data_IF_378500597708
#
_entry.id   IF_378500597708
#
_cell.length_a   1.000
_cell.length_b   1.000
_cell.length_c   1.000
_cell.angle_alpha   90.00
_cell.angle_beta   90.00
_cell.angle_gamma   90.00
#
_symmetry.space_group_name_H-M   'P 1'
#
loop_
_entity.id
_entity.type
_entity.pdbx_description
1 polymer ?
#
# COMPACT_ATOMS: atom_id res chain seq x y z
N UNK A 1 -1.67 21.36 2.79
CA UNK A 1 -2.76 20.78 2.80
C UNK A 1 -2.13 19.36 2.82
N UNK A 2 -2.59 18.41 3.90
CA UNK A 2 -2.48 17.05 3.82
C UNK A 2 -3.48 16.71 2.75
N UNK A 3 -3.14 15.59 1.87
CA UNK A 3 -3.72 15.14 0.71
C UNK A 3 -3.51 13.40 0.90
N UNK A 4 -4.90 12.88 0.48
CA UNK A 4 -4.93 11.23 0.50
C UNK A 4 -5.37 11.09 -0.95
N UNK A 5 -5.16 10.84 -2.07
CA UNK A 5 -5.27 10.75 -3.52
C UNK A 5 -5.20 9.45 -3.67
N UNK A 6 -6.67 9.31 -5.06
CA UNK A 6 -6.11 7.81 -4.80
C UNK A 6 -5.56 7.48 -6.28
N UNK A 7 -5.23 6.43 -6.41
CA UNK A 7 -4.98 6.07 -7.70
C UNK A 7 -4.80 4.78 -8.13
N UNK A 8 -4.98 4.72 -9.73
CA UNK A 8 -5.09 3.46 -10.37
C UNK A 8 -4.15 2.46 -10.56
N UNK A 9 -4.15 0.80 -10.03
CA UNK A 9 -3.25 0.36 -10.02
C UNK A 9 -2.04 0.26 -11.36
N UNK A 10 -2.30 0.85 -12.55
CA UNK A 10 -1.70 0.82 -13.65
C UNK A 10 -0.44 1.94 -13.41
N UNK A 11 -1.28 3.39 -12.48
CA UNK A 11 -0.06 4.70 -12.18
C UNK A 11 0.89 3.81 -10.91
N UNK A 12 0.66 3.27 -9.90
CA UNK A 12 1.42 2.45 -8.65
C UNK A 12 1.92 1.66 -9.74
N UNK A 13 2.27 0.56 -10.67
CA UNK A 13 3.16 0.13 -10.96
C UNK A 13 4.18 0.51 -11.75
N UNK A 14 3.63 1.76 -12.51
CA UNK A 14 4.85 2.63 -13.06
C UNK A 14 5.59 3.23 -12.02
N UNK A 15 5.03 3.96 -11.23
CA UNK A 15 5.99 4.18 -9.79
C UNK A 15 6.88 3.61 -9.10
N UNK A 16 6.27 2.67 -8.96
CA UNK A 16 7.00 1.63 -8.51
C UNK A 16 8.19 0.99 -9.56
N UNK A 17 8.00 0.66 -11.07
CA UNK A 17 9.10 0.31 -11.64
C UNK A 17 10.21 1.60 -11.75
N UNK A 18 9.58 2.74 -11.89
CA UNK A 18 10.72 4.11 -11.40
C UNK A 18 11.69 4.43 -10.41
N UNK A 19 11.14 3.62 -8.77
CA UNK A 19 11.55 3.84 -7.87
C UNK A 19 10.99 4.69 -7.01
N UNK A 20 10.02 5.33 -7.75
CA UNK A 20 9.40 6.28 -7.50
C UNK A 20 8.13 6.44 -5.90
N UNK A 21 7.93 5.01 -5.85
CA UNK A 21 7.09 5.20 -4.75
C UNK A 21 7.28 3.55 -3.86
N UNK A 22 6.68 3.43 -2.62
CA UNK A 22 7.04 2.68 -1.54
C UNK A 22 5.47 1.70 -1.32
N UNK A 23 5.49 0.90 -1.44
CA UNK A 23 4.15 0.40 -1.06
C UNK A 23 4.16 -0.52 0.56
N UNK A 24 2.76 0.15 1.19
CA UNK A 24 2.75 -0.25 2.28
C UNK A 24 1.40 -1.07 2.70
N UNK A 25 1.18 -2.25 2.91
CA UNK A 25 0.12 -3.11 2.63
C UNK A 25 -0.44 -3.17 4.53
N UNK A 26 -1.92 -3.18 4.33
CA UNK A 26 -2.24 -2.97 5.79
C UNK A 26 -3.37 -4.25 5.83
N UNK A 27 -2.58 -5.06 4.72
CA UNK A 27 -3.57 -6.47 4.88
C UNK A 27 -3.13 -7.54 6.28
N UNK A 28 -4.00 -8.60 6.48
CA UNK A 28 -3.18 -9.17 7.62
C UNK A 28 -2.11 -10.26 6.57
N UNK A 29 -1.52 -10.97 7.76
CA UNK A 29 -0.04 -11.73 7.19
C UNK A 29 -0.87 -12.68 6.68
N UNK A 30 -1.63 -13.78 6.94
CA UNK A 30 -2.32 -14.68 6.07
C UNK A 30 -3.02 -14.65 4.85
N UNK A 31 -3.30 -13.32 4.88
CA UNK A 31 -3.85 -12.64 3.45
C UNK A 31 -2.33 -12.37 2.05
N UNK A 32 -1.31 -11.78 3.12
CA UNK A 32 -0.18 -11.85 2.13
C UNK A 32 0.61 -12.91 1.95
N UNK A 33 0.10 -14.32 2.91
CA UNK A 33 0.68 -15.72 2.28
C UNK A 33 -0.16 -16.42 1.40
N UNK A 34 -1.40 -15.63 0.83
CA UNK A 34 -2.02 -16.09 -0.42
C UNK A 34 -1.23 -15.04 -1.44
N UNK A 35 -1.01 -13.76 -1.60
CA UNK A 35 -1.05 -13.42 -2.90
C UNK A 35 -0.41 -11.89 -2.21
N UNK A 36 0.49 -11.29 -2.58
CA UNK A 36 0.84 -9.96 -2.53
C UNK A 36 1.59 -9.44 -3.37
N UNK A 37 2.49 -8.30 -3.09
CA UNK A 37 2.90 -7.51 -4.04
C UNK A 37 4.65 -7.54 -3.60
N UNK A 38 5.31 -7.49 -3.87
CA UNK A 38 6.92 -7.41 -3.71
C UNK A 38 7.05 -6.47 -3.05
N UNK A 39 8.04 -6.15 -2.47
CA UNK A 39 8.65 -5.64 -1.88
C UNK A 39 7.74 -4.48 -0.68
N UNK A 40 6.53 -5.08 -0.42
CA UNK A 40 5.71 -4.23 0.23
C UNK A 40 6.07 -3.89 1.85
N UNK A 41 6.36 -2.97 2.75
CA UNK A 41 6.51 -2.63 3.99
C UNK A 41 5.02 -3.20 4.68
N UNK A 42 5.06 -4.33 5.30
CA UNK A 42 3.31 -4.83 5.97
C UNK A 42 3.22 -3.97 7.17
N UNK A 43 2.33 -3.11 7.53
CA UNK A 43 1.61 -2.56 8.28
C UNK A 43 0.60 -2.56 8.78
N UNK A 44 -0.09 -4.44 9.21
CA UNK A 44 -1.65 -4.99 9.56
C UNK A 44 -2.25 -4.08 10.69
N UNK A 45 -3.20 -3.32 10.16
CA UNK A 45 -4.48 -2.77 10.57
C UNK A 45 -4.52 -3.45 11.86
N UNK A 46 -4.46 -4.34 12.02
CA UNK A 46 -4.94 -5.37 13.31
C UNK A 46 -4.22 -4.90 14.26
N UNK A 47 -2.61 -4.51 14.23
CA UNK A 47 -1.72 -4.29 14.59
C UNK A 47 -0.47 -2.91 14.10
N UNK A 48 -1.86 -1.90 14.22
CA UNK A 48 -1.08 -0.65 13.34
C UNK A 48 0.00 -0.11 13.82
N UNK A 49 1.38 0.01 13.40
CA UNK A 49 1.98 0.71 14.16
C UNK A 49 2.76 1.75 13.05
N UNK A 50 2.34 2.82 13.54
CA UNK A 50 2.99 3.95 12.37
C UNK A 50 4.79 3.97 12.57
N UNK A 51 5.68 3.81 13.25
CA UNK A 51 6.89 4.17 13.43
C UNK A 51 7.34 2.82 11.91
N UNK A 52 6.77 1.84 11.76
CA UNK A 52 6.60 0.69 10.52
C UNK A 52 6.70 1.63 9.54
N UNK A 53 5.81 3.24 9.20
CA UNK A 53 5.52 3.74 7.87
C UNK A 53 6.45 4.44 7.33
N UNK A 54 7.01 4.33 6.07
CA UNK A 54 8.38 5.23 5.41
C UNK A 54 8.19 6.69 5.08
N UNK A 55 8.42 7.53 6.58
CA UNK A 55 8.24 8.70 6.33
C UNK A 55 9.36 9.80 5.24
N UNK A 56 10.57 9.12 5.28
CA UNK A 56 11.81 9.98 4.84
C UNK A 56 12.64 9.26 3.82
N UNK A 57 11.72 8.93 2.91
CA UNK A 57 12.21 7.97 1.93
C UNK A 57 12.51 8.58 0.54
N UNK A 58 11.92 10.12 0.94
CA UNK A 58 11.84 11.03 -0.44
C UNK A 58 11.01 9.82 -1.47
N UNK A 59 10.04 9.28 -1.48
CA UNK A 59 9.33 8.21 -2.60
C UNK A 59 7.92 8.84 -1.78
N UNK A 60 7.06 8.35 -2.74
CA UNK A 60 5.44 8.81 -2.68
C UNK A 60 5.14 7.21 -1.69
N UNK A 61 3.96 6.93 -0.79
CA UNK A 61 4.14 6.25 -0.44
C UNK A 61 2.60 5.91 -0.38
N UNK A 62 2.26 4.43 -0.94
CA UNK A 62 1.18 4.17 -1.50
C UNK A 62 0.41 3.09 -0.32
N UNK A 63 -0.15 3.43 0.38
CA UNK A 63 -1.41 2.23 0.94
C UNK A 63 -2.22 1.55 -0.13
N UNK A 64 -2.20 0.11 0.64
CA UNK A 64 -3.07 -1.16 -0.20
C UNK A 64 -3.64 -2.13 0.79
N UNK A 65 -5.00 -2.38 0.21
CA UNK A 65 -5.36 -3.46 0.98
C UNK A 65 -6.13 -4.58 -0.25
N UNK A 66 -7.00 -5.23 0.42
CA UNK A 66 -7.60 -6.55 -1.05
C UNK A 66 -8.55 -5.08 -1.04
N UNK A 67 -9.25 -4.54 -0.98
CA UNK A 67 -10.05 -4.07 -1.89
C UNK A 67 -9.44 -1.76 -2.07
N UNK A 68 -10.95 -1.18 -0.92
CA UNK A 68 -9.98 0.08 -0.59
C UNK A 68 -10.06 0.36 0.74
N UNK A 69 -11.10 -0.81 1.56
CA UNK A 69 -11.85 0.01 3.09
C UNK A 69 -10.54 0.07 4.08
N UNK A 70 -9.58 -0.98 4.32
CA UNK A 70 -8.61 -0.02 4.86
C UNK A 70 -7.49 0.61 5.23
N UNK A 71 -6.99 0.54 3.83
CA UNK A 71 -5.78 1.11 3.22
C UNK A 71 -6.53 2.60 2.70
N UNK A 72 -7.97 3.04 2.71
CA UNK A 72 -8.44 4.53 2.71
C UNK A 72 -8.70 4.74 4.30
N UNK A 73 -8.83 3.59 5.12
CA UNK A 73 -8.86 4.43 6.25
C UNK A 73 -7.09 4.75 7.10
N UNK A 74 -6.44 3.97 6.55
CA UNK A 74 -4.92 4.15 7.65
C UNK A 74 -4.41 5.51 6.93
N UNK A 75 -4.68 5.64 5.63
CA UNK A 75 -4.09 6.68 4.58
C UNK A 75 -4.55 8.02 5.33
N UNK A 76 -5.38 8.15 5.56
CA UNK A 76 -6.64 9.04 5.65
C UNK A 76 -6.59 9.54 7.20
N UNK A 77 -5.91 8.58 8.23
CA UNK A 77 -5.87 8.75 10.09
C UNK A 77 -4.09 8.90 9.43
N UNK A 78 -2.96 8.58 8.63
CA UNK A 78 -2.03 8.88 8.40
C UNK A 78 -1.60 10.21 8.13
N UNK A 79 -2.63 10.75 7.27
CA UNK A 79 -2.21 11.80 6.88
C UNK A 79 -2.95 13.25 7.97
N UNK A 80 -3.79 12.50 8.37
CA UNK A 80 -5.13 13.66 9.61
C UNK A 80 -3.79 13.98 10.78
N UNK A 81 -3.38 12.67 10.83
CA UNK A 81 -2.07 12.87 12.04
C UNK A 81 -0.48 13.36 12.01
N UNK A 82 -0.15 14.21 10.73
CA UNK A 82 0.66 14.73 10.42
C UNK A 82 1.65 13.67 10.10
N UNK A 83 1.51 12.48 10.07
CA UNK A 83 2.75 11.43 10.08
C UNK A 83 3.13 11.39 8.36
N UNK A 84 2.40 11.70 7.43
CA UNK A 84 2.90 12.25 6.41
C UNK A 84 2.47 13.51 5.84
N UNK A 85 2.37 14.05 5.23
CA UNK A 85 1.81 15.47 4.39
C UNK A 85 1.46 15.09 3.12
N UNK A 86 1.55 13.92 2.30
CA UNK A 86 0.63 13.33 1.18
C UNK A 86 0.67 11.78 1.39
N UNK A 87 -0.37 11.23 1.27
CA UNK A 87 -0.53 9.93 0.70
C UNK A 87 -1.12 9.46 -0.22
N UNK A 88 -1.13 8.02 -0.81
CA UNK A 88 -1.82 7.53 -2.16
C UNK A 88 -2.42 6.29 -1.83
N UNK A 89 -3.59 6.02 -2.32
CA UNK A 89 -4.44 4.63 -1.78
C UNK A 89 -4.43 3.82 -3.25
N UNK A 90 -4.43 3.15 -3.66
CA UNK A 90 -4.45 2.41 -4.12
C UNK A 90 -6.05 2.07 -4.96
N UNK A 91 -6.44 2.32 -5.82
CA UNK A 91 -7.96 2.33 -5.97
C UNK A 91 -7.91 0.99 -6.10
N UNK A 92 -9.31 -0.06 -5.89
CA UNK A 92 -9.54 -0.98 -5.91
C UNK A 92 -8.67 -2.18 -5.19
N UNK A 93 -8.01 -1.80 -5.00
CA UNK A 93 -6.82 -2.84 -4.11
C UNK A 93 -6.08 -3.65 -4.71
N UNK A 94 -5.73 -5.18 -3.99
CA UNK A 94 -4.87 -6.16 -4.81
C UNK A 94 -5.99 -6.40 -5.96
N UNK A 95 -7.18 -6.47 -5.71
CA UNK A 95 -8.52 -7.15 -6.44
C UNK A 95 -8.41 -6.45 -7.78
N UNK A 96 -8.02 -4.88 -7.98
CA UNK A 96 -7.90 -4.68 -9.39
C UNK A 96 -6.72 -4.52 -9.81
N UNK A 97 -5.64 -5.04 -8.61
CA UNK A 97 -4.20 -5.15 -9.69
C UNK A 97 -4.04 -5.89 -9.71
N UNK A 98 -4.97 -7.72 -9.58
CA UNK A 98 -4.68 -8.53 -10.23
C UNK A 98 -6.10 -8.47 -11.32
N UNK A 99 -7.15 -7.94 -11.82
CA UNK A 99 -7.80 -7.62 -12.94
C UNK A 99 -7.20 -7.22 -14.02
N UNK A 100 -6.11 -5.90 -13.51
CA UNK A 100 -5.13 -5.56 -14.69
C UNK A 100 -4.11 -5.98 -15.27
N UNK A 101 -4.09 -7.46 -14.73
CA UNK A 101 -3.14 -8.20 -15.21
C UNK A 101 -1.92 -8.11 -15.10
N UNK A 102 -1.61 -7.17 -13.79
CA UNK A 102 -0.10 -6.84 -13.21
C UNK A 102 0.78 -8.10 -12.11
N UNK A 103 1.75 -7.70 -12.05
CA UNK A 103 2.42 -9.20 -11.29
C UNK A 103 2.06 -8.94 -9.89
N UNK A 104 1.78 -10.55 -9.48
CA UNK A 104 1.52 -10.87 -8.06
C UNK A 104 2.07 -11.60 -7.65
N UNK A 105 2.60 -11.38 -6.42
CA UNK A 105 3.34 -13.11 -5.94
C UNK A 105 2.25 -13.99 -5.34
N UNK A 106 2.01 -15.48 -5.02
CA UNK A 106 1.34 -16.34 -4.69
C UNK A 106 2.15 -17.12 -3.66
N UNK A 107 1.11 -17.22 -3.34
CA UNK A 107 1.43 -18.81 -2.16
C UNK A 107 2.51 -18.48 -0.99
N UNK A 108 2.89 -19.38 -0.04
CA UNK A 108 3.42 -19.12 1.31
C UNK A 108 4.57 -17.80 0.98
N UNK A 109 4.87 -16.99 2.16
CA UNK A 109 6.01 -16.31 2.31
C UNK A 109 7.27 -17.43 2.57
N UNK A 110 8.05 -17.28 1.29
CA UNK A 110 9.33 -18.16 1.58
C UNK A 110 10.42 -17.43 1.56
N UNK A 111 11.17 -18.11 2.72
CA UNK A 111 12.45 -17.94 3.00
C UNK A 111 13.36 -17.71 1.83
#
# INVERSE_FOLDING_TARGET
MPEFTEIPPETVHCWISDGEAVLVDVREADELAQARLEEVVHVPMSAFDPELIPVDTGKKVVFICAQDTRSERVGQYVVAQGILTEAYNMAGGLKAWAEAGLPLETGPLSS
#
